data_IF_996328354671
#
_entry.id   IF_996328354671
#
_cell.length_a   1.000
_cell.length_b   1.000
_cell.length_c   1.000
_cell.angle_alpha   90.00
_cell.angle_beta   90.00
_cell.angle_gamma   90.00
#
_symmetry.space_group_name_H-M   'P 1'
#
loop_
_entity.id
_entity.type
_entity.pdbx_description
1 polymer ?
#
# COMPACT_ATOMS: atom_id res chain seq x y z
N UNK A 1 -35.04 -6.26 1.18
CA UNK A 1 -33.78 -7.39 1.11
C UNK A 1 -32.95 -5.73 2.09
N UNK A 2 -33.03 -5.68 3.07
CA UNK A 2 -32.30 -5.28 4.18
C UNK A 2 -30.62 -6.01 3.80
N UNK A 3 -30.00 -5.28 3.19
CA UNK A 3 -28.63 -4.90 2.86
C UNK A 3 -27.66 -4.63 4.32
N UNK A 4 -27.39 -5.15 5.21
CA UNK A 4 -26.46 -5.34 6.71
C UNK A 4 -25.24 -5.24 5.62
N UNK A 5 -24.70 -4.09 5.93
CA UNK A 5 -24.03 -3.43 5.90
C UNK A 5 -22.41 -3.55 6.53
N UNK A 6 -21.67 -4.93 6.63
CA UNK A 6 -20.85 -5.31 7.52
C UNK A 6 -19.75 -4.18 7.99
N UNK A 7 -19.49 -3.79 9.09
CA UNK A 7 -18.96 -2.98 10.06
C UNK A 7 -17.89 -3.11 9.53
N UNK A 8 -17.25 -2.46 8.31
CA UNK A 8 -15.45 -2.29 8.05
C UNK A 8 -14.97 -2.44 9.26
N UNK A 9 -13.67 -3.22 9.55
CA UNK A 9 -13.42 -2.99 10.81
C UNK A 9 -11.92 -2.28 10.61
N UNK A 10 -11.71 -0.92 11.34
CA UNK A 10 -11.19 0.58 11.75
C UNK A 10 -9.89 0.48 11.84
N UNK A 11 -9.32 0.10 12.53
CA UNK A 11 -7.64 0.11 12.75
C UNK A 11 -7.05 1.71 13.09
N UNK A 12 -7.79 2.68 13.54
CA UNK A 12 -7.80 4.01 13.92
C UNK A 12 -7.97 5.27 12.85
N UNK A 13 -7.21 6.33 12.92
CA UNK A 13 -7.50 7.38 12.62
C UNK A 13 -6.24 7.46 11.57
N UNK A 14 -6.16 8.55 10.25
CA UNK A 14 -5.02 8.67 9.52
C UNK A 14 -4.30 9.78 10.02
N UNK A 15 -3.61 9.67 10.69
CA UNK A 15 -2.95 10.93 11.31
C UNK A 15 -2.32 12.60 10.29
N UNK A 16 -2.20 11.75 9.11
CA UNK A 16 -1.77 12.78 7.93
C UNK A 16 -3.03 13.45 7.09
N UNK A 17 -3.90 13.16 7.82
CA UNK A 17 -5.33 13.56 7.06
C UNK A 17 -5.90 14.99 7.76
N UNK A 18 -4.90 15.03 8.99
CA UNK A 18 -5.91 15.66 10.33
C UNK A 18 -6.23 17.36 9.59
N UNK A 19 -7.89 17.84 9.78
CA UNK A 19 -7.96 18.78 9.53
C UNK A 19 -8.00 19.31 10.90
N UNK A 20 -7.25 20.51 11.12
CA UNK A 20 -7.80 21.16 12.02
C UNK A 20 -8.47 22.26 12.82
N UNK A 21 -9.36 22.27 11.25
CA UNK A 21 -10.23 23.29 11.15
C UNK A 21 -11.96 22.51 11.28
N UNK A 22 -12.12 21.76 11.01
CA UNK A 22 -12.96 20.16 11.35
C UNK A 22 -12.99 20.15 12.81
N UNK A 23 -11.66 19.68 13.45
CA UNK A 23 -11.53 18.86 14.69
C UNK A 23 -12.13 20.02 15.60
N UNK A 24 -11.79 21.36 15.44
CA UNK A 24 -12.10 22.76 16.32
C UNK A 24 -13.66 22.67 16.39
N UNK A 25 -14.29 22.68 15.04
CA UNK A 25 -15.59 23.21 14.85
C UNK A 25 -16.23 21.81 16.15
N UNK A 26 -16.27 20.26 15.81
CA UNK A 26 -16.13 19.35 16.14
C UNK A 26 -16.45 19.46 18.03
N UNK A 27 -15.26 19.66 18.64
CA UNK A 27 -14.91 19.75 19.64
C UNK A 27 -16.10 21.37 20.59
N UNK A 28 -15.87 22.34 19.68
CA UNK A 28 -16.37 23.49 20.60
C UNK A 28 -18.27 23.15 20.55
N UNK A 29 -18.68 22.24 19.45
CA UNK A 29 -19.57 21.56 19.46
C UNK A 29 -19.73 20.45 20.69
N UNK A 30 -19.24 19.89 21.11
CA UNK A 30 -18.90 19.00 22.47
C UNK A 30 -19.63 19.81 23.44
N UNK A 31 -21.02 18.81 23.79
CA UNK A 31 -21.37 19.08 25.56
C UNK A 31 -20.80 17.99 26.78
N UNK A 32 -20.34 17.58 27.68
CA UNK A 32 -20.45 16.70 28.45
C UNK A 32 -21.90 16.82 29.03
N UNK A 33 -22.23 15.21 28.98
CA UNK A 33 -23.48 14.80 28.97
C UNK A 33 -23.57 13.76 29.93
N UNK A 34 -24.54 13.75 30.69
CA UNK A 34 -24.42 12.53 32.10
C UNK A 34 -24.92 12.87 33.34
N UNK A 35 -25.18 12.29 34.52
CA UNK A 35 -25.60 12.35 35.85
C UNK A 35 -24.49 12.15 36.49
N UNK A 36 -24.06 10.71 36.36
CA UNK A 36 -22.31 10.12 37.51
C UNK A 36 -21.24 10.79 35.99
N UNK A 37 -20.27 10.55 36.99
CA UNK A 37 -19.31 10.74 36.38
C UNK A 37 -18.27 9.81 35.28
N UNK A 38 -18.82 8.72 35.66
CA UNK A 38 -18.13 7.93 34.82
C UNK A 38 -19.51 7.83 33.42
N UNK A 39 -20.25 8.24 33.37
CA UNK A 39 -21.60 8.69 32.29
C UNK A 39 -20.82 10.02 31.53
N UNK A 40 -20.02 10.77 32.06
CA UNK A 40 -19.60 11.87 31.66
C UNK A 40 -18.30 11.72 31.01
N UNK A 41 -17.37 10.89 31.26
CA UNK A 41 -16.05 9.85 30.90
C UNK A 41 -16.57 9.65 29.53
N UNK A 42 -17.52 8.57 29.68
CA UNK A 42 -17.84 7.84 28.53
C UNK A 42 -18.69 8.73 27.54
N UNK A 43 -19.04 9.63 27.71
CA UNK A 43 -19.36 10.67 26.56
C UNK A 43 -18.68 11.25 26.25
N UNK A 44 -17.86 12.29 27.19
CA UNK A 44 -16.51 13.13 26.25
C UNK A 44 -15.45 12.06 25.79
N UNK A 45 -15.04 10.90 25.84
CA UNK A 45 -14.28 9.77 25.26
C UNK A 45 -15.21 9.71 23.32
N UNK A 46 -16.56 9.52 23.37
CA UNK A 46 -16.98 9.61 22.59
C UNK A 46 -17.41 10.53 21.55
N UNK A 47 -17.49 11.60 22.08
CA UNK A 47 -17.66 13.07 21.30
C UNK A 47 -15.83 13.10 21.15
N UNK A 48 -15.00 12.97 21.23
CA UNK A 48 -13.43 12.82 20.83
C UNK A 48 -13.24 11.86 19.83
N UNK A 49 -13.97 10.85 20.00
CA UNK A 49 -13.86 9.63 18.84
C UNK A 49 -14.85 10.12 17.66
N UNK A 50 -15.81 11.21 17.60
CA UNK A 50 -16.37 11.48 16.90
C UNK A 50 -15.34 13.03 15.78
N UNK A 51 -14.79 13.90 16.69
CA UNK A 51 -13.97 14.72 16.34
C UNK A 51 -12.81 14.39 15.78
N UNK A 52 -12.26 13.23 16.34
CA UNK A 52 -11.42 12.65 15.46
C UNK A 52 -11.77 11.92 13.81
N UNK A 53 -13.15 11.44 14.11
CA UNK A 53 -13.62 10.77 12.94
C UNK A 53 -13.90 11.94 12.03
N UNK A 54 -14.75 13.04 12.12
CA UNK A 54 -14.41 14.79 11.48
C UNK A 54 -13.62 14.95 10.74
N UNK A 55 -12.19 14.98 11.98
CA UNK A 55 -10.99 15.80 11.49
C UNK A 55 -10.23 14.65 10.70
N UNK A 56 -10.47 13.37 10.60
CA UNK A 56 -9.30 11.93 10.06
C UNK A 56 -10.00 11.25 9.36
N UNK A 57 -9.52 10.57 8.01
CA UNK A 57 -10.11 9.60 7.62
C UNK A 57 -9.73 8.20 8.25
N UNK A 58 -11.04 7.23 8.52
CA UNK A 58 -10.44 6.02 9.32
C UNK A 58 -9.38 5.27 8.73
N UNK A 59 -8.73 4.74 9.02
CA UNK A 59 -7.71 3.56 8.56
C UNK A 59 -8.74 2.42 8.43
N UNK A 60 -8.19 1.88 6.72
CA UNK A 60 -8.95 0.66 6.06
C UNK A 60 -8.52 -0.32 7.13
N UNK A 61 -8.69 -1.38 7.19
CA UNK A 61 -8.73 -3.03 7.74
C UNK A 61 -8.24 -3.13 6.20
N UNK A 62 -7.75 -3.76 5.24
CA UNK A 62 -7.54 -4.16 3.64
C UNK A 62 -6.49 -5.34 3.60
N UNK A 63 -6.40 -6.28 3.42
CA UNK A 63 -5.21 -7.11 3.50
C UNK A 63 -5.02 -6.65 1.59
N UNK A 64 -5.26 -5.62 1.53
CA UNK A 64 -4.36 -5.41 0.16
C UNK A 64 -2.67 -5.47 0.19
N UNK A 65 -1.97 -6.71 -0.20
CA UNK A 65 -1.05 -6.38 -0.40
C UNK A 65 -0.79 -4.83 -1.45
N UNK A 66 -0.14 -4.33 -1.02
CA UNK A 66 0.05 -3.05 -1.67
C UNK A 66 0.78 -3.24 -3.60
N UNK A 67 0.03 -3.15 -3.81
CA UNK A 67 0.90 -2.91 -5.15
C UNK A 67 2.37 -2.87 -5.32
N UNK A 68 2.93 -3.34 -5.31
CA UNK A 68 4.75 -3.49 -5.39
C UNK A 68 4.94 -2.53 -6.04
N UNK A 69 5.42 -1.47 -5.30
CA UNK A 69 5.54 -0.32 -5.94
C UNK A 69 6.99 -0.20 -6.96
N UNK A 70 7.64 -1.27 -6.96
CA UNK A 70 8.83 -1.65 -8.00
C UNK A 70 8.14 -2.11 -9.04
N UNK A 71 7.21 -3.02 -9.07
CA UNK A 71 6.69 -3.89 -10.14
C UNK A 71 5.73 -3.42 -11.26
N UNK A 72 6.90 -3.14 -12.46
CA UNK A 72 6.12 -2.29 -13.12
C UNK A 72 5.13 -3.27 -14.57
N UNK A 73 4.38 -3.23 -15.81
CA UNK A 73 3.91 -3.68 -16.41
C UNK A 73 5.17 -4.30 -17.25
N UNK A 74 6.58 -3.30 -17.57
CA UNK A 74 7.75 -3.44 -18.06
C UNK A 74 8.15 -5.03 -17.39
N UNK A 75 8.21 -5.06 -16.39
CA UNK A 75 8.94 -6.02 -15.76
C UNK A 75 8.22 -7.45 -15.77
N UNK A 76 6.94 -7.09 -15.65
CA UNK A 76 5.72 -8.17 -15.90
C UNK A 76 5.83 -9.08 -17.52
N UNK A 77 5.99 -7.94 -18.75
CA UNK A 77 6.27 -8.27 -19.71
C UNK A 77 7.86 -8.98 -19.91
N UNK A 78 8.70 -8.35 -19.10
CA UNK A 78 9.89 -9.37 -19.53
C UNK A 78 10.33 -10.62 -18.63
N UNK A 79 9.81 -10.56 -17.67
CA UNK A 79 9.36 -11.80 -16.95
C UNK A 79 8.27 -12.76 -17.49
N UNK A 80 7.05 -12.61 -18.26
CA UNK A 80 6.57 -13.68 -19.00
C UNK A 80 7.47 -13.98 -20.23
N UNK A 81 8.54 -13.42 -21.11
CA UNK A 81 9.00 -13.61 -21.98
C UNK A 81 10.60 -14.38 -21.65
N UNK A 82 11.20 -13.91 -20.41
CA UNK A 82 11.87 -14.71 -19.94
C UNK A 82 11.33 -16.46 -19.33
N UNK A 83 10.62 -16.80 -18.61
CA UNK A 83 9.75 -17.44 -18.67
C UNK A 83 9.27 -18.41 -19.69
N UNK A 84 8.76 -18.08 -20.99
CA UNK A 84 9.19 -18.65 -22.23
C UNK A 84 9.85 -19.11 -22.79
N UNK A 85 11.15 -18.16 -23.19
CA UNK A 85 12.94 -18.76 -23.31
C UNK A 85 13.31 -19.89 -21.91
N UNK A 86 12.84 -19.67 -20.97
CA UNK A 86 13.12 -21.06 -20.03
C UNK A 86 12.59 -22.51 -20.71
N UNK A 87 11.38 -22.33 -20.53
CA UNK A 87 10.22 -23.20 -21.27
C UNK A 87 11.39 -24.01 -22.82
N UNK A 88 11.68 -22.85 -23.72
CA UNK A 88 12.10 -23.26 -24.81
C UNK A 88 13.84 -24.14 -24.74
N UNK A 89 14.59 -23.75 -23.48
CA UNK A 89 15.24 -24.74 -23.49
C UNK A 89 15.46 -25.58 -22.68
N UNK A 90 14.39 -25.32 -21.42
CA UNK A 90 14.51 -26.85 -21.40
C UNK A 90 13.86 -28.00 -22.08
N UNK A 91 12.62 -27.60 -23.18
CA UNK A 91 12.15 -28.72 -24.16
C UNK A 91 13.11 -28.82 -25.22
N UNK A 92 14.49 -27.91 -25.34
CA UNK A 92 15.53 -28.44 -26.40
C UNK A 92 17.03 -29.10 -26.18
N UNK A 93 17.18 -29.29 -24.59
CA UNK A 93 17.81 -30.43 -24.37
C UNK A 93 17.97 -31.30 -24.86
N UNK A 94 19.25 -31.67 -24.87
CA UNK A 94 19.92 -32.74 -26.09
C UNK A 94 19.35 -32.68 -27.65
N UNK A 95 18.84 -30.93 -27.67
CA UNK A 95 18.85 -31.20 -29.37
C UNK A 95 19.98 -29.95 -29.58
N UNK A 96 20.15 -30.00 -31.04
CA UNK A 96 21.03 -29.03 -31.93
C UNK A 96 21.00 -27.55 -31.37
N UNK A 97 19.90 -27.23 -31.06
CA UNK A 97 19.14 -25.77 -31.15
C UNK A 97 19.87 -25.31 -29.60
N UNK A 98 19.93 -26.61 -28.68
CA UNK A 98 19.88 -25.85 -27.11
C UNK A 98 20.87 -24.86 -27.02
N UNK A 99 22.02 -24.94 -27.86
CA UNK A 99 22.93 -23.75 -27.30
C UNK A 99 22.45 -22.25 -27.66
N UNK A 100 21.86 -22.15 -29.08
CA UNK A 100 21.04 -20.94 -29.60
C UNK A 100 20.34 -20.58 -28.51
N UNK A 101 19.63 -21.78 -27.92
CA UNK A 101 18.02 -21.23 -27.03
C UNK A 101 18.93 -20.74 -25.57
N UNK A 102 19.92 -21.33 -25.47
CA UNK A 102 20.75 -20.96 -24.06
C UNK A 102 21.32 -19.57 -24.01
N UNK A 103 21.60 -19.56 -25.09
CA UNK A 103 22.46 -17.99 -25.57
C UNK A 103 21.11 -16.72 -25.16
N UNK A 104 19.88 -17.06 -25.79
CA UNK A 104 18.90 -16.08 -26.15
C UNK A 104 18.64 -15.79 -24.85
N UNK A 105 17.91 -16.83 -23.90
CA UNK A 105 17.38 -17.15 -22.57
C UNK A 105 18.73 -16.47 -21.70
N UNK A 106 19.71 -16.73 -21.53
CA UNK A 106 20.45 -15.72 -21.19
C UNK A 106 20.77 -14.07 -21.12
N UNK A 107 20.34 -13.64 -22.42
CA UNK A 107 20.16 -12.46 -22.65
C UNK A 107 18.59 -11.85 -22.12
N UNK A 108 17.84 -12.60 -21.95
CA UNK A 108 16.96 -12.26 -22.02
C UNK A 108 16.29 -12.58 -20.26
N UNK A 109 17.21 -13.18 -19.76
CA UNK A 109 17.18 -13.21 -18.00
C UNK A 109 17.92 -11.77 -17.40
N UNK A 110 19.22 -11.56 -18.16
CA UNK A 110 19.97 -10.35 -17.50
C UNK A 110 19.29 -9.54 -17.88
N UNK A 111 18.57 -9.04 -19.13
CA UNK A 111 17.35 -7.84 -19.32
C UNK A 111 16.63 -7.41 -18.15
N UNK A 112 15.90 -8.95 -17.70
CA UNK A 112 14.76 -9.04 -16.53
C UNK A 112 15.50 -8.28 -15.05
N UNK A 113 16.92 -9.25 -15.00
CA UNK A 113 17.34 -8.40 -14.02
C UNK A 113 18.18 -7.17 -13.98
N UNK A 114 18.49 -6.88 -14.96
CA UNK A 114 18.53 -5.48 -15.07
C UNK A 114 17.48 -4.00 -15.10
N UNK A 115 16.12 -4.78 -15.55
CA UNK A 115 14.47 -4.06 -15.27
C UNK A 115 14.80 -3.90 -14.06
N UNK A 116 14.75 -5.35 -13.43
CA UNK A 116 14.21 -5.33 -11.81
C UNK A 116 15.32 -4.22 -11.02
N UNK A 117 16.37 -4.21 -10.84
CA UNK A 117 17.22 -3.74 -10.41
C UNK A 117 17.39 -2.06 -10.42
N UNK A 118 16.91 -2.04 -11.87
CA UNK A 118 16.39 -0.02 -12.13
C UNK A 118 15.06 0.48 -10.97
N UNK A 119 13.88 -0.60 -11.28
CA UNK A 119 12.58 -0.18 -10.86
C UNK A 119 12.86 0.09 -9.80
N UNK A 120 13.71 -1.35 -9.10
CA UNK A 120 13.82 -0.84 -7.39
C UNK A 120 14.61 0.01 -6.61
N UNK A 121 15.83 0.78 -7.44
CA UNK A 121 16.55 1.77 -7.21
C UNK A 121 15.81 3.13 -7.49
N UNK A 122 15.23 3.06 -8.89
CA UNK A 122 14.04 4.36 -8.73
C UNK A 122 13.16 4.63 -7.82
N UNK A 123 12.49 3.26 -7.19
CA UNK A 123 11.47 2.97 -6.15
C UNK A 123 11.90 3.62 -4.69
N UNK A 124 13.42 3.18 -4.49
CA UNK A 124 13.78 3.41 -3.25
C UNK A 124 15.08 5.00 -3.66
N UNK A 125 14.69 6.01 -4.28
CA UNK A 125 15.45 6.99 -4.80
C UNK A 125 13.73 7.74 -4.52
N UNK A 126 12.99 7.60 -4.98
CA UNK A 126 11.16 7.94 -4.84
C UNK A 126 11.22 7.99 -3.45
N UNK A 127 11.43 6.88 -2.67
CA UNK A 127 10.62 7.07 -1.18
C UNK A 127 11.45 7.44 -0.23
N UNK A 128 13.23 7.81 -0.41
CA UNK A 128 13.90 8.37 0.21
C UNK A 128 13.32 10.36 -0.18
N UNK A 129 13.00 10.55 -1.46
CA UNK A 129 12.20 12.01 -1.59
C UNK A 129 11.18 11.96 -0.86
N UNK A 130 10.30 11.36 -0.94
CA UNK A 130 8.95 11.22 -0.16
C UNK A 130 9.52 11.70 1.65
N UNK A 131 10.00 10.81 2.05
CA UNK A 131 10.41 10.79 3.57
C UNK A 131 11.41 12.23 3.66
N UNK A 132 12.25 12.59 2.71
CA UNK A 132 12.88 13.99 3.37
C UNK A 132 11.51 15.15 3.28
N UNK A 133 10.52 14.64 2.04
CA UNK A 133 9.61 15.93 1.92
C UNK A 133 8.46 15.91 2.88
N UNK A 134 8.34 14.55 3.56
CA UNK A 134 7.32 14.63 4.87
C UNK A 134 8.42 13.28 5.56
N UNK A 135 8.69 14.22 6.49
CA UNK A 135 9.35 12.87 7.87
C UNK A 135 8.65 12.33 8.30
N UNK A 136 7.47 12.87 8.95
CA UNK A 136 6.13 12.00 8.80
C UNK A 136 5.35 11.05 8.19
N UNK A 137 5.40 11.13 6.99
CA UNK A 137 4.69 10.65 5.62
C UNK A 137 4.55 9.56 5.55
N UNK A 138 3.71 8.71 5.15
CA UNK A 138 3.42 7.15 5.22
C UNK A 138 3.94 6.31 6.53
N UNK A 139 2.94 6.30 7.53
CA UNK A 139 2.86 5.19 8.36
C UNK A 139 2.78 4.02 7.85
N UNK A 140 3.68 3.40 6.86
CA UNK A 140 3.41 1.76 6.65
C UNK A 140 3.05 1.29 7.76
#
# INVERSE_FOLDING_TARGET
VQVSAQRKKFTGWRANTFDAGACRVCMERSCAKGSTAEEKVVHVMREVAKACDSAMHRRREGNRHLPVDWWSEDIKKRREESLRARRQVQKARGKPCFLQLEVVFKKIRRNLRKAIGDSNKRCWIEHIREVNDDPWGRSH
#
